data_IF_825431641289
#
_entry.id   IF_825431641289
#
_cell.length_a   1.000
_cell.length_b   1.000
_cell.length_c   1.000
_cell.angle_alpha   90.00
_cell.angle_beta   90.00
_cell.angle_gamma   90.00
#
_symmetry.space_group_name_H-M   'P 1'
#
loop_
_entity.id
_entity.type
_entity.pdbx_description
1 polymer ?
#
# COMPACT_ATOMS: atom_id res chain seq x y z
N UNK A 1 2.79 5.28 0.15
CA UNK A 1 3.91 4.15 0.32
C UNK A 1 3.75 3.22 -1.00
N UNK A 2 4.75 2.66 -1.85
CA UNK A 2 4.25 2.12 -2.66
C UNK A 2 5.55 1.13 -3.47
N UNK A 3 5.68 0.18 -4.42
CA UNK A 3 6.86 -0.70 -4.32
C UNK A 3 6.84 -0.80 -5.84
N UNK A 4 7.57 -1.60 -6.53
CA UNK A 4 8.22 -1.66 -7.98
C UNK A 4 9.66 -2.86 -8.14
N UNK A 5 8.91 -3.14 -8.90
CA UNK A 5 9.69 -4.32 -9.23
C UNK A 5 10.11 -4.72 -10.59
N UNK A 6 10.88 -5.63 -11.15
CA UNK A 6 11.94 -5.68 -12.82
C UNK A 6 11.77 -4.85 -14.07
N UNK A 7 12.24 -3.21 -13.22
CA UNK A 7 12.81 -2.38 -14.05
C UNK A 7 14.29 -2.67 -14.69
N UNK A 8 14.08 -1.62 -15.61
CA UNK A 8 15.46 -2.08 -17.06
C UNK A 8 16.30 -1.19 -16.15
N UNK A 9 16.32 -0.27 -15.42
CA UNK A 9 17.74 0.17 -15.03
C UNK A 9 18.43 -0.50 -14.07
N UNK A 10 19.65 0.48 -13.06
CA UNK A 10 20.29 -0.34 -12.31
C UNK A 10 19.70 -0.36 -10.99
N UNK A 11 18.70 0.47 -10.90
CA UNK A 11 17.74 0.29 -9.52
C UNK A 11 16.40 -0.49 -9.97
N UNK A 12 16.68 -2.17 -9.97
CA UNK A 12 15.80 -2.77 -10.61
C UNK A 12 14.40 -3.28 -9.12
N UNK A 13 14.32 -2.91 -8.65
CA UNK A 13 13.54 -2.92 -7.02
C UNK A 13 13.54 -2.32 -6.19
N UNK A 14 12.22 -1.72 -5.38
CA UNK A 14 12.70 -0.78 -4.31
C UNK A 14 10.87 -0.35 -3.58
N UNK A 15 11.42 -0.04 -2.45
CA UNK A 15 9.77 0.55 -1.71
C UNK A 15 10.30 1.33 -0.58
N UNK A 16 9.56 2.15 -0.91
CA UNK A 16 9.02 3.85 -1.12
C UNK A 16 8.12 4.29 -0.37
N UNK A 17 8.97 5.12 0.98
CA UNK A 17 7.86 5.38 2.14
C UNK A 17 7.52 7.08 1.40
N UNK A 18 6.61 7.49 1.82
CA UNK A 18 5.93 8.88 1.62
C UNK A 18 4.68 8.58 1.28
N UNK A 19 4.52 10.14 0.64
CA UNK A 19 2.83 10.50 0.43
C UNK A 19 2.92 11.07 -0.87
N UNK A 20 1.47 11.04 -1.81
CA UNK A 20 1.95 11.50 -2.73
C UNK A 20 3.14 11.13 -3.84
N UNK A 21 3.77 9.90 -3.65
CA UNK A 21 5.11 9.22 -4.34
C UNK A 21 5.06 9.67 -5.91
N UNK A 22 3.85 9.05 -6.60
CA UNK A 22 3.55 9.89 -8.10
C UNK A 22 3.93 10.99 -8.34
N UNK A 23 4.63 11.79 -7.53
CA UNK A 23 4.74 13.54 -7.55
C UNK A 23 5.76 14.07 -7.01
N UNK A 24 6.27 12.73 -6.70
CA UNK A 24 7.49 12.95 -6.20
C UNK A 24 8.45 13.65 -6.99
N UNK A 25 9.75 14.61 -7.20
CA UNK A 25 10.75 14.93 -8.58
C UNK A 25 11.59 13.97 -8.73
N UNK A 26 12.14 13.32 -8.10
CA UNK A 26 12.91 12.34 -7.99
C UNK A 26 12.62 11.15 -8.31
N UNK A 27 11.47 10.32 -7.68
CA UNK A 27 10.80 9.29 -7.85
C UNK A 27 9.75 8.98 -7.99
N UNK A 28 8.73 9.92 -9.18
CA UNK A 28 7.62 10.17 -9.65
C UNK A 28 7.61 9.38 -10.77
N UNK A 29 8.43 9.85 -11.84
CA UNK A 29 8.44 9.01 -13.41
C UNK A 29 8.88 7.77 -12.89
N UNK A 30 9.92 7.66 -12.30
CA UNK A 30 10.67 6.27 -11.83
C UNK A 30 9.49 5.28 -11.35
N UNK A 31 9.21 5.35 -10.35
CA UNK A 31 8.15 4.68 -9.71
C UNK A 31 6.88 4.28 -10.56
N UNK A 32 6.08 5.50 -10.93
CA UNK A 32 5.21 5.31 -12.14
C UNK A 32 5.19 4.42 -13.69
N UNK A 33 6.67 4.46 -14.22
CA UNK A 33 7.11 4.18 -15.05
C UNK A 33 7.37 2.24 -14.88
N UNK A 34 7.21 1.85 -13.36
CA UNK A 34 7.62 0.61 -13.05
C UNK A 34 6.37 -0.65 -12.54
N UNK A 35 6.51 -1.94 -12.92
CA UNK A 35 5.61 -2.65 -12.52
C UNK A 35 5.32 -2.33 -11.07
N UNK A 36 4.69 -2.48 -10.29
CA UNK A 36 3.76 -2.38 -8.91
C UNK A 36 3.91 -3.62 -8.50
N UNK A 37 4.51 -3.96 -6.88
CA UNK A 37 4.00 -5.14 -6.48
C UNK A 37 3.34 -4.78 -5.21
N UNK A 38 3.57 -3.79 -4.92
CA UNK A 38 2.58 -3.52 -3.39
C UNK A 38 1.91 -1.65 -4.17
N UNK A 39 1.07 -1.77 -2.89
CA UNK A 39 0.61 -0.28 -2.87
C UNK A 39 -0.07 0.07 -1.30
N UNK A 40 0.39 1.47 -1.25
CA UNK A 40 0.11 2.11 -0.26
C UNK A 40 -1.14 3.21 0.70
N UNK A 41 -2.32 2.38 0.17
CA UNK A 41 -3.16 3.07 0.39
C UNK A 41 -3.85 3.78 1.88
N UNK A 42 -4.07 4.54 1.96
CA UNK A 42 -4.96 5.82 3.07
C UNK A 42 -6.65 4.87 2.84
N UNK A 43 -7.39 4.22 3.84
CA UNK A 43 -8.62 3.70 3.40
C UNK A 43 -9.47 4.01 4.67
N UNK A 44 -10.42 4.93 4.59
CA UNK A 44 -11.06 5.41 5.92
C UNK A 44 -12.43 3.91 5.96
N UNK A 45 -11.78 3.87 7.47
CA UNK A 45 -12.67 2.20 8.38
C UNK A 45 -12.94 2.86 9.66
N UNK A 46 -14.26 2.59 9.92
CA UNK A 46 -14.79 3.17 11.21
C UNK A 46 -14.16 4.34 11.93
N UNK A 47 -14.65 5.42 10.65
CA UNK A 47 -13.90 7.19 10.96
C UNK A 47 -12.77 7.06 11.18
N UNK A 48 -12.22 6.11 10.71
CA UNK A 48 -10.47 6.36 11.29
C UNK A 48 -9.71 6.21 9.78
N UNK A 49 -8.35 7.28 9.65
CA UNK A 49 -7.90 6.65 8.47
C UNK A 49 -7.00 5.74 8.82
N UNK A 50 -7.21 4.27 7.89
CA UNK A 50 -5.94 3.23 8.17
C UNK A 50 -5.28 3.46 7.04
N UNK A 51 -3.71 3.02 6.97
CA UNK A 51 -2.93 3.35 5.82
C UNK A 51 -1.84 1.46 6.22
N UNK A 52 -2.25 1.21 4.81
CA UNK A 52 -2.25 -0.19 4.59
C UNK A 52 -1.41 -0.90 3.17
N UNK A 53 -0.10 -1.51 3.86
CA UNK A 53 0.05 -2.01 2.67
C UNK A 53 -0.40 -3.42 2.06
N UNK A 54 -0.72 -3.56 1.01
CA UNK A 54 -0.78 -4.43 -0.04
C UNK A 54 -0.05 -4.91 -1.23
N UNK A 55 -0.07 -5.81 -0.86
CA UNK A 55 1.06 -6.48 -2.00
C UNK A 55 0.52 -7.73 -2.64
N UNK A 56 1.36 -7.53 -3.92
CA UNK A 56 0.56 -8.61 -5.39
C UNK A 56 0.54 -10.32 -4.55
N UNK A 57 1.39 -10.54 -3.54
CA UNK A 57 1.56 -11.86 -2.98
C UNK A 57 0.18 -11.95 -1.88
N UNK A 58 -0.17 -10.64 -1.76
CA UNK A 58 -1.91 -11.22 -0.80
C UNK A 58 -1.09 -10.40 0.47
N UNK A 59 -0.25 -10.21 0.53
CA UNK A 59 0.50 -9.97 2.11
C UNK A 59 -0.90 -8.37 2.21
N UNK A 60 -1.62 -8.19 3.28
CA UNK A 60 -2.24 -6.93 4.07
C UNK A 60 -2.19 -6.87 5.23
N UNK A 61 -1.52 -5.28 5.53
CA UNK A 61 -0.87 -4.87 6.93
C UNK A 61 -1.53 -3.67 6.99
N UNK A 62 -1.65 -3.59 8.47
CA UNK A 62 -2.16 -1.96 8.76
C UNK A 62 -0.79 -1.37 9.06
N UNK A 63 -0.19 -0.64 8.61
CA UNK A 63 0.94 0.40 8.86
C UNK A 63 0.68 1.54 9.70
N UNK A 64 -0.62 1.66 9.94
CA UNK A 64 -1.32 3.23 10.80
C UNK A 64 -2.84 2.79 11.19
N UNK A 65 -3.10 3.69 12.20
CA UNK A 65 -2.36 3.94 12.89
C UNK A 65 -1.54 3.31 13.90
N UNK A 66 -0.73 3.46 14.72
CA UNK A 66 0.44 2.53 15.55
C UNK A 66 -0.19 1.29 16.59
N UNK A 67 -1.24 2.27 16.65
CA UNK A 67 -2.13 1.32 18.02
C UNK A 67 -3.68 0.83 17.32
N UNK A 68 -3.47 0.37 16.27
CA UNK A 68 -4.37 -0.49 15.60
C UNK A 68 -5.27 -1.80 16.56
N UNK A 69 -6.29 -1.85 16.97
CA UNK A 69 -6.59 -3.01 17.73
C UNK A 69 -7.34 -4.20 17.01
N UNK A 70 -6.41 -4.97 17.68
CA UNK A 70 -7.08 -6.86 16.91
C UNK A 70 -7.99 -6.51 16.15
N UNK A 71 -9.28 -6.40 17.00
CA UNK A 71 -10.64 -6.81 16.82
C UNK A 71 -10.64 -5.99 15.42
N UNK A 72 -10.77 -4.47 15.96
CA UNK A 72 -10.62 -3.75 14.41
C UNK A 72 -9.77 -3.89 13.17
N UNK A 73 -8.82 -4.72 13.60
CA UNK A 73 -7.83 -5.42 12.29
C UNK A 73 -8.70 -6.46 11.53
N UNK A 74 -9.18 -7.40 12.46
CA UNK A 74 -10.11 -8.60 12.04
C UNK A 74 -10.78 -8.26 11.09
N UNK A 75 -11.84 -7.17 11.47
CA UNK A 75 -12.80 -6.24 11.21
C UNK A 75 -12.67 -5.42 9.71
N UNK A 76 -11.62 -4.91 9.83
CA UNK A 76 -11.22 -4.28 8.84
C UNK A 76 -10.82 -5.53 7.48
N UNK A 77 -10.30 -5.85 7.67
CA UNK A 77 -9.83 -7.40 6.83
C UNK A 77 -11.10 -7.86 6.16
N UNK A 78 -12.02 -8.48 7.67
CA UNK A 78 -13.38 -8.73 7.01
C UNK A 78 -13.95 -8.08 5.81
N UNK A 79 -14.10 -6.61 6.41
CA UNK A 79 -14.81 -5.86 5.31
C UNK A 79 -14.30 -5.73 3.28
N UNK A 80 -13.05 -5.63 3.47
CA UNK A 80 -12.39 -5.71 2.46
C UNK A 80 -12.52 -7.03 1.83
N UNK A 81 -12.00 -8.41 2.13
CA UNK A 81 -12.47 -9.29 1.68
C UNK A 81 -14.47 -9.13 1.10
N UNK A 82 -14.84 -8.69 1.74
CA UNK A 82 -16.61 -8.66 1.29
C UNK A 82 -16.62 -8.01 0.31
N UNK A 83 -16.45 -6.66 -0.23
CA UNK A 83 -16.34 -5.89 -0.77
C UNK A 83 -15.84 -6.18 -2.15
N UNK A 84 -14.44 -7.19 -2.33
CA UNK A 84 -14.35 -7.82 -3.16
C UNK A 84 -15.26 -9.23 -3.99
N UNK A 85 -15.06 -9.77 -3.30
CA UNK A 85 -16.15 -11.40 -3.44
C UNK A 85 -17.42 -10.79 -4.28
N UNK A 86 -18.26 -9.86 -4.87
CA UNK A 86 -19.58 -9.91 -5.29
C UNK A 86 -19.15 -8.81 -6.39
#
# INVERSE_FOLDING_TARGET
>A
MGGFQDREDRVRSGTLYGDEIERDIDMGEAFLSSDKNQIGPNIEFDGTEVKVRITEDGLVQVVGPGNYEREKYLAFIDQMLYEFMY
#
